data_IF_746020856705
#
_entry.id   IF_746020856705
#
_cell.length_a   1.000
_cell.length_b   1.000
_cell.length_c   1.000
_cell.angle_alpha   90.00
_cell.angle_beta   90.00
_cell.angle_gamma   90.00
#
_symmetry.space_group_name_H-M   'P 1'
#
loop_
_entity.id
_entity.type
_entity.pdbx_description
1 polymer ?
#
# COMPACT_ATOMS: atom_id res chain seq x y z
N UNK A 1 -15.75 -3.63 8.09
CA UNK A 1 -14.99 -3.95 9.56
C UNK A 1 -14.53 -5.22 9.20
N UNK A 2 -13.00 -4.86 8.15
CA UNK A 2 -12.31 -6.41 8.32
C UNK A 2 -11.61 -7.33 9.26
N UNK A 3 -11.54 -8.32 9.04
CA UNK A 3 -11.07 -8.79 10.30
C UNK A 3 -9.67 -8.68 9.25
N UNK A 4 -9.10 -9.28 10.45
CA UNK A 4 -7.49 -9.39 10.43
C UNK A 4 -7.49 -11.19 10.56
N UNK A 5 -6.64 -11.97 9.38
CA UNK A 5 -6.71 -13.62 9.53
C UNK A 5 -4.96 -13.17 9.12
N UNK A 6 -4.62 -13.66 10.40
CA UNK A 6 -3.13 -14.45 10.83
C UNK A 6 -2.93 -15.72 10.46
N UNK A 7 -2.25 -16.39 9.22
CA UNK A 7 -2.15 -17.29 9.16
C UNK A 7 -0.17 -17.97 10.30
N UNK A 8 -0.49 -18.01 11.38
CA UNK A 8 0.65 -18.86 11.98
C UNK A 8 1.12 -20.61 10.68
N UNK A 9 2.11 -20.86 10.28
CA UNK A 9 2.40 -21.41 9.93
C UNK A 9 2.59 -22.81 10.89
N UNK A 10 1.97 -24.06 9.86
CA UNK A 10 1.56 -24.81 11.59
C UNK A 10 3.14 -25.47 12.00
N UNK A 11 3.25 -25.36 13.26
CA UNK A 11 4.33 -26.36 14.01
C UNK A 11 3.61 -27.23 14.60
N UNK A 12 4.24 -28.16 13.99
CA UNK A 12 3.96 -30.21 14.72
C UNK A 12 4.70 -29.97 15.95
N UNK A 13 3.85 -29.76 17.25
CA UNK A 13 4.24 -30.41 18.91
C UNK A 13 3.52 -31.44 19.25
N UNK A 14 4.28 -32.37 19.94
CA UNK A 14 3.65 -33.19 20.46
C UNK A 14 2.95 -32.86 21.73
N UNK A 15 1.79 -33.89 22.13
CA UNK A 15 1.38 -33.33 23.27
C UNK A 15 2.00 -33.51 25.17
N UNK A 16 1.25 -32.68 26.05
CA UNK A 16 1.48 -33.32 27.19
C UNK A 16 0.29 -31.97 28.45
N UNK A 17 -0.35 -32.32 28.55
CA UNK A 17 -1.06 -32.56 29.77
C UNK A 17 -0.63 -31.63 31.01
N UNK A 18 -1.78 -31.03 31.17
CA UNK A 18 -2.92 -31.11 32.48
C UNK A 18 -2.29 -30.06 33.70
N UNK A 19 -3.55 -29.28 34.16
CA UNK A 19 -3.98 -28.61 35.48
C UNK A 19 -3.15 -28.16 36.53
N UNK A 20 -4.23 -27.75 37.37
CA UNK A 20 -4.58 -26.40 37.56
C UNK A 20 -4.21 -25.75 39.35
N UNK A 21 -3.88 -24.49 39.27
CA UNK A 21 -3.96 -23.70 40.52
C UNK A 21 -4.53 -22.11 40.89
N UNK A 22 -5.45 -21.68 41.05
CA UNK A 22 -6.15 -21.19 42.66
C UNK A 22 -5.52 -19.65 42.78
N UNK A 23 -6.01 -18.61 42.81
CA UNK A 23 -6.69 -17.62 43.60
C UNK A 23 -5.34 -16.84 43.80
N UNK A 24 -5.25 -15.55 44.21
CA UNK A 24 -5.64 -14.27 45.27
C UNK A 24 -5.29 -12.67 44.30
N UNK A 25 -6.39 -12.03 44.00
CA UNK A 25 -6.98 -10.79 45.20
C UNK A 25 -6.42 -10.11 45.51
N UNK A 26 -6.86 -9.24 45.57
CA UNK A 26 -6.93 -7.25 46.03
C UNK A 26 -5.69 -6.95 46.12
N UNK A 27 -5.90 -5.20 45.80
CA UNK A 27 -6.24 -3.96 46.40
C UNK A 27 -5.50 -2.95 45.27
N UNK A 28 -5.97 -1.69 45.30
CA UNK A 28 -7.49 -0.98 45.69
C UNK A 28 -6.60 -0.11 46.28
N UNK A 29 -7.04 1.50 46.00
CA UNK A 29 -7.16 2.99 46.63
C UNK A 29 -5.40 3.79 46.87
N UNK A 30 -5.24 4.69 46.39
CA UNK A 30 -5.93 6.11 47.13
C UNK A 30 -5.31 7.39 45.82
N UNK A 31 -5.62 8.16 45.11
CA UNK A 31 -6.22 9.66 45.96
C UNK A 31 -5.56 10.38 46.28
N UNK A 32 -5.63 11.60 45.50
CA UNK A 32 -5.32 13.07 46.08
C UNK A 32 -4.32 13.88 45.75
N UNK A 33 -4.37 15.50 45.25
CA UNK A 33 -4.54 16.71 45.25
C UNK A 33 -3.08 17.51 45.13
N UNK A 34 -3.39 18.50 44.42
CA UNK A 34 -2.70 20.12 44.72
C UNK A 34 -2.84 21.00 43.80
N UNK A 35 -3.73 21.83 43.28
CA UNK A 35 -3.98 23.02 44.24
C UNK A 35 -3.17 24.25 43.85
N UNK A 36 -3.89 24.89 42.74
CA UNK A 36 -3.62 26.29 42.49
C UNK A 36 -2.00 27.33 42.94
N UNK A 37 -1.60 27.92 41.57
CA UNK A 37 -1.06 28.75 42.05
C UNK A 37 -1.21 29.95 41.04
N UNK A 38 -1.95 31.07 41.54
CA UNK A 38 -1.86 32.63 40.71
C UNK A 38 -1.30 33.43 41.10
N UNK A 39 -0.31 33.93 40.47
CA UNK A 39 0.83 35.43 40.17
C UNK A 39 0.64 35.61 38.42
N UNK A 40 0.03 37.11 38.55
CA UNK A 40 0.49 38.16 38.90
C UNK A 40 1.42 38.66 38.64
N UNK A 41 1.01 39.21 37.05
CA UNK A 41 1.87 40.58 36.22
C UNK A 41 1.06 41.61 36.16
N UNK A 42 1.20 42.62 36.68
CA UNK A 42 0.98 44.14 36.43
C UNK A 42 1.36 44.59 35.63
N UNK A 43 0.63 45.25 34.58
CA UNK A 43 1.25 45.84 33.44
C UNK A 43 0.57 46.76 33.78
N UNK A 44 1.55 48.27 33.50
CA UNK A 44 1.18 49.70 33.25
C UNK A 44 -0.08 50.23 32.03
N UNK A 45 -0.99 51.11 32.36
CA UNK A 45 -2.20 51.79 31.89
C UNK A 45 -1.72 52.95 31.20
N UNK A 46 -0.89 53.13 29.98
CA UNK A 46 -0.75 54.01 29.22
C UNK A 46 -2.26 54.22 28.54
N UNK A 47 -2.31 55.37 28.57
CA UNK A 47 -4.01 55.86 27.93
C UNK A 47 -3.96 55.59 26.50
N UNK A 48 -4.61 54.75 26.14
CA UNK A 48 -4.99 54.81 24.80
C UNK A 48 -5.51 55.73 24.00
N UNK A 49 -4.64 56.52 22.79
CA UNK A 49 -5.40 57.49 21.84
C UNK A 49 -6.50 56.93 20.98
N UNK A 50 -7.20 58.23 21.11
CA UNK A 50 -8.75 57.83 20.88
C UNK A 50 -8.57 57.25 19.31
N UNK A 51 -9.96 56.61 19.00
CA UNK A 51 -10.21 55.59 18.19
C UNK A 51 -10.08 55.95 16.79
N UNK A 52 -8.92 55.83 15.93
CA UNK A 52 -9.37 56.76 14.55
C UNK A 52 -10.46 55.92 14.06
N UNK A 53 -11.25 55.91 13.23
CA UNK A 53 -12.16 55.73 12.48
C UNK A 53 -11.61 55.84 11.34
N UNK A 54 -10.88 54.24 11.01
CA UNK A 54 -10.53 54.27 10.14
C UNK A 54 -12.02 53.67 8.69
N UNK A 55 -12.05 53.94 7.51
CA UNK A 55 -13.23 53.72 6.62
C UNK A 55 -13.15 52.15 6.33
N UNK A 56 -14.30 51.68 6.42
CA UNK A 56 -14.08 49.79 6.51
C UNK A 56 -13.28 49.72 4.96
N UNK A 57 -12.60 48.96 4.96
CA UNK A 57 -11.44 48.02 4.16
C UNK A 57 -12.23 48.28 3.12
N UNK A 58 -12.35 48.81 1.62
CA UNK A 58 -13.05 48.00 0.44
C UNK A 58 -12.93 47.17 -0.19
N UNK A 59 -13.72 46.31 0.53
CA UNK A 59 -13.85 45.18 -0.35
C UNK A 59 -14.11 44.95 -1.80
N UNK A 60 -12.57 45.12 -2.43
CA UNK A 60 -12.74 44.73 -3.76
C UNK A 60 -13.00 43.73 -3.95
N UNK A 61 -14.44 43.17 -4.47
CA UNK A 61 -15.13 41.75 -4.91
C UNK A 61 -14.21 41.41 -6.13
N UNK A 62 -13.12 40.94 -6.00
CA UNK A 62 -12.14 39.77 -6.66
C UNK A 62 -13.22 39.26 -7.47
N UNK A 63 -13.25 39.29 -8.93
CA UNK A 63 -14.14 38.52 -9.50
C UNK A 63 -13.93 37.14 -9.25
N UNK A 64 -14.89 36.03 -9.24
CA UNK A 64 -14.27 34.64 -8.85
C UNK A 64 -13.59 34.31 -10.33
N UNK A 65 -12.48 33.14 -9.64
CA UNK A 65 -11.37 32.81 -10.60
C UNK A 65 -12.11 32.28 -12.11
N UNK A 66 -11.97 33.25 -13.23
CA UNK A 66 -12.14 32.71 -14.61
C UNK A 66 -12.12 31.47 -14.64
N UNK A 67 -12.70 30.26 -14.90
CA UNK A 67 -13.19 29.30 -14.84
C UNK A 67 -12.34 28.67 -16.01
N UNK A 68 -11.11 28.28 -16.02
CA UNK A 68 -9.75 28.24 -17.32
C UNK A 68 -11.30 26.83 -18.10
N UNK A 69 -10.95 27.31 -18.92
CA UNK A 69 -12.06 25.74 -20.09
C UNK A 69 -10.93 24.88 -20.06
N UNK A 70 -11.30 23.47 -19.98
CA UNK A 70 -11.00 22.65 -19.72
C UNK A 70 -9.65 22.72 -20.72
N UNK A 71 -8.87 21.84 -20.69
CA UNK A 71 -7.30 22.02 -21.47
C UNK A 71 -7.50 20.59 -22.45
N UNK A 72 -8.44 20.05 -22.22
CA UNK A 72 -8.61 18.82 -23.29
C UNK A 72 -10.64 18.67 -23.15
N UNK A 73 -11.23 18.60 -24.25
CA UNK A 73 -12.55 18.23 -24.80
C UNK A 73 -12.89 17.33 -25.68
N UNK A 74 -14.02 16.81 -25.19
CA UNK A 74 -14.43 15.06 -25.83
C UNK A 74 -15.73 15.57 -27.35
N UNK A 75 -15.00 14.30 -27.94
CA UNK A 75 -16.08 14.83 -29.38
C UNK A 75 -16.96 13.73 -29.14
N UNK A 76 -18.66 13.48 -29.01
CA UNK A 76 -19.37 12.31 -28.57
C UNK A 76 -19.52 11.57 -30.05
N UNK A 77 -19.62 12.07 -31.03
CA UNK A 77 -19.88 11.47 -32.43
C UNK A 77 -18.42 10.49 -32.81
N UNK A 78 -17.37 10.76 -32.38
CA UNK A 78 -16.36 9.70 -32.30
C UNK A 78 -16.20 8.72 -31.31
N UNK A 79 -17.03 8.74 -30.11
CA UNK A 79 -17.27 8.00 -29.12
C UNK A 79 -17.28 6.36 -30.13
N UNK A 80 -16.35 4.88 -29.34
CA UNK A 80 -16.57 3.79 -30.18
C UNK A 80 -17.99 3.33 -29.45
N UNK A 81 -18.77 2.61 -30.52
CA UNK A 81 -19.45 1.89 -29.79
C UNK A 81 -19.61 0.66 -30.92
N UNK A 82 -19.90 -0.19 -30.27
CA UNK A 82 -19.80 -1.88 -31.12
C UNK A 82 -21.17 -2.29 -31.90
N UNK A 83 -20.75 -2.19 -33.27
CA UNK A 83 -22.27 -2.75 -34.15
C UNK A 83 -23.38 -3.56 -33.48
N UNK A 84 -23.31 -4.38 -32.40
CA UNK A 84 -23.80 -5.49 -31.73
C UNK A 84 -24.35 -4.41 -30.44
N UNK A 85 -24.13 -3.32 -30.07
CA UNK A 85 -24.78 -2.44 -29.37
C UNK A 85 -25.37 -1.25 -29.97
N UNK A 86 -25.53 -1.55 -31.06
CA UNK A 86 -26.54 -0.38 -31.46
C UNK A 86 -27.95 0.14 -30.93
N UNK A 87 -28.60 1.53 -30.86
CA UNK A 87 -29.37 1.84 -30.04
C UNK A 87 -28.96 1.30 -28.13
N UNK A 88 -28.16 1.21 -27.96
CA UNK A 88 -27.94 0.82 -26.36
C UNK A 88 -26.97 2.04 -25.80
N UNK A 89 -26.86 2.40 -24.89
CA UNK A 89 -26.07 3.36 -23.89
C UNK A 89 -24.42 2.68 -23.38
N UNK A 90 -23.55 2.25 -24.16
CA UNK A 90 -22.49 1.39 -23.47
C UNK A 90 -21.66 2.24 -22.38
N UNK A 91 -21.48 1.30 -21.49
CA UNK A 91 -20.33 1.94 -20.57
C UNK A 91 -18.61 1.24 -20.87
N UNK A 92 -17.90 2.43 -21.67
CA UNK A 92 -16.92 2.11 -22.04
C UNK A 92 -15.61 2.58 -20.62
N UNK A 93 -14.84 1.42 -20.63
CA UNK A 93 -13.99 1.15 -19.70
C UNK A 93 -12.62 0.98 -20.37
N UNK A 94 -11.96 2.10 -20.43
CA UNK A 94 -10.41 2.20 -21.07
C UNK A 94 -9.75 1.42 -19.61
N UNK A 95 -8.67 0.21 -20.49
CA UNK A 95 -8.24 -0.52 -19.44
C UNK A 95 -6.59 -0.02 -19.75
N UNK A 96 -5.73 0.63 -19.17
CA UNK A 96 -4.32 1.25 -19.84
C UNK A 96 -3.66 0.40 -19.01
N UNK A 97 -2.95 -0.53 -19.34
CA UNK A 97 -1.72 -1.47 -18.78
C UNK A 97 -0.36 -1.33 -20.09
N UNK A 98 0.48 -1.67 -19.03
CA UNK A 98 1.97 -1.36 -19.94
C UNK A 98 2.33 -2.61 -20.26
N UNK A 99 1.74 -3.42 -21.47
CA UNK A 99 1.59 -4.26 -22.24
C UNK A 99 2.68 -4.28 -23.19
N UNK A 100 3.26 -3.73 -23.61
CA UNK A 100 4.52 -2.85 -24.24
C UNK A 100 5.85 -2.98 -23.71
N UNK A 101 5.72 -3.30 -22.55
CA UNK A 101 7.12 -2.69 -21.26
C UNK A 101 8.16 -3.67 -21.77
N UNK A 102 9.47 -2.46 -21.63
CA UNK A 102 10.49 -3.97 -22.33
C UNK A 102 10.86 -5.00 -20.78
N UNK A 103 10.27 -4.55 -20.04
CA UNK A 103 10.86 -5.53 -18.55
C UNK A 103 9.98 -6.85 -18.98
N UNK A 104 10.24 -7.83 -18.83
CA UNK A 104 9.31 -9.10 -19.07
C UNK A 104 8.08 -9.75 -17.60
N UNK A 105 8.61 -8.70 -16.40
CA UNK A 105 8.02 -9.45 -15.51
C UNK A 105 6.72 -8.20 -15.54
N UNK A 106 6.96 -6.94 -16.12
CA UNK A 106 6.09 -5.85 -16.39
C UNK A 106 4.72 -6.63 -16.80
N UNK A 107 5.26 -7.28 -18.36
CA UNK A 107 4.67 -7.90 -19.45
C UNK A 107 3.65 -8.94 -19.15
N UNK A 108 3.99 -9.92 -17.82
CA UNK A 108 3.80 -10.93 -17.22
C UNK A 108 2.34 -10.26 -16.54
N UNK A 109 2.88 -9.39 -15.15
CA UNK A 109 1.97 -8.55 -14.71
C UNK A 109 0.61 -7.93 -15.60
N UNK A 110 0.72 -7.42 -16.54
CA UNK A 110 -0.15 -6.63 -17.50
C UNK A 110 -1.11 -7.48 -18.04
N UNK A 111 -0.53 -8.79 -18.51
CA UNK A 111 -1.24 -9.59 -19.20
C UNK A 111 -1.99 -10.68 -17.96
N UNK A 112 -2.07 -10.58 -16.90
CA UNK A 112 -2.60 -11.12 -15.67
C UNK A 112 -3.69 -10.74 -16.03
N UNK A 113 -3.56 -8.91 -15.35
CA UNK A 113 -4.47 -7.81 -15.14
C UNK A 113 -5.26 -7.88 -16.13
N UNK A 114 -4.88 -7.81 -17.42
CA UNK A 114 -5.64 -8.11 -18.34
C UNK A 114 -6.71 -9.27 -18.50
N UNK A 115 -5.96 -10.59 -18.48
CA UNK A 115 -7.29 -11.56 -18.24
C UNK A 115 -7.84 -11.53 -16.91
N UNK A 116 -7.75 -10.59 -15.67
CA UNK A 116 -8.41 -10.50 -14.45
C UNK A 116 -9.64 -9.75 -15.14
N UNK A 117 -9.34 -8.76 -15.51
CA UNK A 117 -10.66 -7.58 -16.37
C UNK A 117 -11.37 -8.46 -17.27
N UNK A 118 -10.96 -9.30 -17.98
CA UNK A 118 -11.92 -10.17 -18.62
C UNK A 118 -12.65 -10.94 -18.28
N UNK A 119 -12.16 -12.12 -17.51
CA UNK A 119 -12.95 -12.92 -16.60
C UNK A 119 -14.08 -11.97 -15.40
N UNK A 120 -13.71 -11.00 -15.37
CA UNK A 120 -14.79 -10.15 -14.24
C UNK A 120 -16.06 -9.62 -15.24
N UNK A 121 -15.50 -9.03 -16.64
CA UNK A 121 -16.93 -9.28 -17.57
C UNK A 121 -17.65 -10.43 -17.97
N UNK A 122 -16.96 -11.07 -17.73
CA UNK A 122 -17.73 -12.96 -18.11
C UNK A 122 -18.86 -13.24 -17.25
N UNK A 123 -17.97 -12.38 -15.61
CA UNK A 123 -18.79 -12.92 -14.56
C UNK A 123 -20.02 -12.00 -14.09
N UNK A 124 -19.81 -10.25 -14.47
CA UNK A 124 -20.88 -9.90 -14.21
C UNK A 124 -22.13 -9.90 -15.08
N UNK A 125 -22.08 -10.50 -16.54
CA UNK A 125 -22.82 -10.89 -17.35
C UNK A 125 -24.11 -9.44 -17.50
N UNK A 126 -22.95 -8.27 -18.16
CA UNK A 126 -23.65 -7.12 -18.50
C UNK A 126 -22.98 -7.16 -20.12
N UNK A 127 -23.98 -6.93 -20.67
CA UNK A 127 -24.03 -6.80 -22.16
C UNK A 127 -23.58 -5.44 -22.37
N UNK A 128 -24.04 -4.41 -21.73
CA UNK A 128 -23.71 -3.08 -21.75
C UNK A 128 -22.44 -2.58 -21.41
N UNK A 129 -21.51 -3.63 -21.26
CA UNK A 129 -20.07 -2.87 -21.02
C UNK A 129 -18.99 -3.46 -22.43
N UNK A 130 -18.23 -2.08 -22.55
CA UNK A 130 -17.16 -2.32 -23.74
C UNK A 130 -15.29 -1.82 -22.86
N UNK A 131 -14.75 -2.89 -22.74
CA UNK A 131 -13.91 -3.20 -22.23
C UNK A 131 -12.55 -2.40 -23.66
N UNK A 132 -12.14 -1.91 -23.13
CA UNK A 132 -10.97 -0.95 -24.62
C UNK A 132 -9.21 -0.95 -23.83
N UNK A 133 -9.16 -1.67 -24.13
CA UNK A 133 -7.15 -1.90 -23.95
C UNK A 133 -6.15 -0.79 -24.65
N UNK A 134 -5.62 0.06 -23.99
CA UNK A 134 -4.90 0.53 -24.35
C UNK A 134 -3.58 0.64 -23.79
N UNK A 135 -2.17 0.61 -24.64
CA UNK A 135 -1.08 0.26 -24.06
C UNK A 135 -0.49 1.37 -23.63
N UNK A 136 0.64 1.77 -22.78
CA UNK A 136 0.96 2.46 -21.95
C UNK A 136 2.48 2.79 -21.66
N UNK A 137 2.96 1.44 -22.13
CA UNK A 137 4.62 1.53 -22.90
C UNK A 137 5.07 1.62 -21.20
N UNK A 138 4.39 1.93 -19.79
CA UNK A 138 5.70 1.63 -18.59
C UNK A 138 5.98 3.22 -18.58
N UNK A 139 5.51 4.17 -19.27
CA UNK A 139 5.40 5.38 -19.25
C UNK A 139 4.86 6.68 -18.91
N UNK A 140 5.13 7.89 -18.15
CA UNK A 140 3.97 9.05 -18.44
C UNK A 140 3.25 9.85 -19.56
N UNK A 141 4.30 9.79 -20.91
CA UNK A 141 4.63 10.03 -22.54
C UNK A 141 3.21 8.78 -22.86
N UNK A 142 3.45 7.85 -22.66
CA UNK A 142 2.90 6.80 -23.08
C UNK A 142 1.73 6.37 -22.56
N UNK A 143 1.66 6.61 -21.18
CA UNK A 143 0.17 6.70 -20.50
C UNK A 143 -0.97 7.39 -20.93
N UNK A 144 0.07 9.19 -21.56
CA UNK A 144 -1.34 10.38 -21.80
C UNK A 144 -1.69 9.85 -22.65
N UNK A 145 -0.85 9.28 -23.70
CA UNK A 145 -0.89 9.22 -25.12
C UNK A 145 -2.71 8.07 -25.19
N UNK A 146 -2.15 7.17 -24.27
CA UNK A 146 -3.37 6.05 -23.96
C UNK A 146 -4.44 6.35 -23.44
N UNK A 147 -4.40 7.63 -22.57
CA UNK A 147 -5.82 8.60 -22.23
C UNK A 147 -6.04 8.74 -22.98
N UNK A 148 -5.17 9.57 -23.45
CA UNK A 148 -6.16 10.49 -25.11
C UNK A 148 -6.77 10.00 -25.43
N UNK A 149 -6.21 8.74 -26.28
CA UNK A 149 -7.34 7.72 -27.07
C UNK A 149 -8.52 7.01 -26.68
N UNK A 150 -7.97 6.96 -25.36
CA UNK A 150 -9.42 6.29 -25.08
C UNK A 150 -10.31 7.34 -24.47
N UNK A 151 -10.26 8.69 -24.44
CA UNK A 151 -11.17 9.56 -23.93
C UNK A 151 -12.02 10.35 -24.95
N UNK A 152 -11.12 10.15 -26.06
CA UNK A 152 -11.20 10.60 -27.76
C UNK A 152 -12.55 9.15 -27.85
N UNK A 153 -12.04 8.02 -27.66
CA UNK A 153 -13.02 7.13 -27.88
C UNK A 153 -13.95 6.70 -26.63
N UNK A 154 -14.40 7.60 -25.60
CA UNK A 154 -15.63 7.94 -25.15
C UNK A 154 -15.38 6.97 -23.59
N UNK A 155 -14.53 6.90 -23.08
CA UNK A 155 -14.12 6.21 -21.92
C UNK A 155 -14.80 7.11 -21.07
N UNK A 156 -15.72 6.31 -20.27
CA UNK A 156 -16.70 6.55 -18.98
C UNK A 156 -15.82 6.62 -17.93
N UNK A 157 -15.00 5.42 -17.86
CA UNK A 157 -14.34 4.31 -16.56
C UNK A 157 -12.66 4.66 -17.32
N UNK A 158 -11.95 5.13 -16.61
CA UNK A 158 -10.42 4.38 -16.69
C UNK A 158 -9.82 3.47 -15.56
N UNK A 159 -9.79 1.94 -15.67
CA UNK A 159 -8.60 1.20 -14.84
C UNK A 159 -7.31 1.48 -15.25
N UNK A 160 -6.83 0.66 -14.18
CA UNK A 160 -5.14 1.15 -14.49
C UNK A 160 -4.74 2.89 -14.23
N UNK A 161 -4.25 3.49 -14.21
CA UNK A 161 -2.33 2.79 -15.07
C UNK A 161 -1.55 1.93 -14.09
N UNK A 162 -0.23 1.61 -13.98
CA UNK A 162 0.07 0.93 -13.06
C UNK A 162 1.11 1.46 -12.02
N UNK A 163 1.98 2.58 -12.63
CA UNK A 163 3.29 3.26 -12.04
C UNK A 163 2.61 4.26 -11.97
N UNK A 164 3.01 5.05 -10.44
CA UNK A 164 2.74 6.26 -10.09
C UNK A 164 3.06 7.41 -11.10
N UNK A 165 4.32 7.66 -11.77
CA UNK A 165 4.28 8.57 -12.82
C UNK A 165 3.19 8.73 -13.78
N UNK A 166 2.74 7.30 -14.61
CA UNK A 166 1.37 7.29 -15.10
C UNK A 166 0.05 7.92 -14.86
N UNK A 167 -0.17 7.04 -13.73
CA UNK A 167 -1.30 7.58 -12.92
C UNK A 167 -1.30 9.27 -12.79
N UNK A 168 -0.35 10.01 -12.21
CA UNK A 168 -0.42 11.40 -12.53
C UNK A 168 -0.10 12.16 -13.53
N UNK A 169 0.05 11.87 -14.39
CA UNK A 169 0.12 11.85 -16.24
C UNK A 169 -1.34 11.75 -16.82
N UNK A 170 -1.62 10.76 -15.96
CA UNK A 170 -3.56 10.26 -16.77
C UNK A 170 -4.48 10.69 -16.18
N UNK A 171 -4.43 10.97 -14.67
CA UNK A 171 -5.20 11.48 -13.96
C UNK A 171 -5.55 13.10 -14.07
N UNK A 172 -4.49 13.89 -14.32
CA UNK A 172 -4.77 15.02 -14.71
C UNK A 172 -5.57 15.92 -15.93
N UNK A 173 -4.97 14.65 -16.90
CA UNK A 173 -6.24 14.38 -18.42
C UNK A 173 -8.01 14.35 -18.64
N UNK A 174 -7.38 13.15 -17.28
CA UNK A 174 -9.04 12.69 -16.72
C UNK A 174 -9.79 13.79 -16.38
N UNK A 175 -9.24 14.03 -15.61
CA UNK A 175 -9.88 15.49 -14.36
C UNK A 175 -10.59 16.44 -15.19
N UNK A 176 -10.20 16.91 -16.37
CA UNK A 176 -10.35 17.84 -17.78
C UNK A 176 -12.03 17.33 -17.88
N UNK A 177 -12.08 16.64 -18.31
CA UNK A 177 -13.57 16.06 -18.78
C UNK A 177 -14.33 15.05 -17.65
N UNK A 178 -14.07 15.13 -16.81
CA UNK A 178 -14.83 14.83 -14.94
C UNK A 178 -14.83 12.61 -15.31
N UNK A 179 -13.46 12.40 -16.25
CA UNK A 179 -13.57 10.89 -16.10
C UNK A 179 -13.21 10.32 -14.55
N UNK A 180 -13.39 9.45 -13.73
CA UNK A 180 -12.51 8.53 -12.56
C UNK A 180 -11.80 8.10 -13.39
N UNK A 181 -10.68 7.95 -12.80
CA UNK A 181 -9.48 6.59 -13.00
C UNK A 181 -9.20 6.03 -11.43
N UNK A 182 -9.68 4.69 -11.63
CA UNK A 182 -9.45 3.49 -10.96
C UNK A 182 -7.86 2.94 -10.93
N UNK A 183 -6.25 3.50 -10.71
CA UNK A 183 -5.70 2.79 -10.53
C UNK A 183 -4.99 1.73 -9.76
N UNK A 184 -4.13 1.27 -11.04
CA UNK A 184 -3.29 -0.22 -9.58
C UNK A 184 -2.11 0.27 -8.53
N UNK A 185 -1.98 1.39 -9.05
CA UNK A 185 -0.36 1.90 -8.18
C UNK A 185 -0.66 1.71 -6.30
N UNK A 186 0.16 0.70 -6.41
CA UNK A 186 0.29 1.02 -4.30
C UNK A 186 1.17 2.32 -3.98
N UNK A 187 0.96 2.89 -4.71
CA UNK A 187 1.93 4.76 -4.31
C UNK A 187 0.63 5.52 -3.64
N UNK A 188 0.71 5.55 -2.28
CA UNK A 188 -0.72 6.39 -2.00
C UNK A 188 -0.65 8.11 -2.41
N UNK A 189 0.47 8.48 -2.50
CA UNK A 189 0.63 10.06 -3.35
C UNK A 189 0.38 9.93 -4.41
N UNK A 190 -0.12 9.32 -5.44
CA UNK A 190 -1.03 9.50 -6.87
C UNK A 190 -2.48 9.55 -6.63
N UNK A 191 -3.00 8.94 -5.19
CA UNK A 191 -4.59 8.77 -5.05
C UNK A 191 -5.06 10.21 -4.67
N UNK A 192 -6.30 10.35 -4.83
CA UNK A 192 -7.19 11.69 -4.76
C UNK A 192 -7.24 12.59 -5.53
N UNK A 193 -8.60 13.37 -5.75
CA UNK A 193 -9.61 14.02 -6.64
C UNK A 193 -10.08 12.75 -7.70
N UNK A 194 -10.19 12.68 -8.97
CA UNK A 194 -10.52 12.06 -9.64
C UNK A 194 -9.99 11.03 -10.12
N UNK A 195 -8.56 10.28 -8.66
CA UNK A 195 -8.03 9.21 -8.90
C UNK A 195 -8.31 8.28 -7.71
N UNK A 196 -8.78 6.90 -7.99
CA UNK A 196 -8.96 6.12 -6.99
C UNK A 196 -8.09 4.83 -6.57
N UNK A 197 -7.45 4.69 -5.83
CA UNK A 197 -6.22 3.49 -5.71
C UNK A 197 -7.21 1.97 -5.65
N UNK A 198 -6.92 1.20 -6.89
CA UNK A 198 -7.48 -0.37 -6.62
C UNK A 198 -6.21 -1.18 -6.18
N UNK A 199 -5.12 -0.72 -5.26
CA UNK A 199 -3.70 -1.30 -4.57
C UNK A 199 -4.28 -1.61 -3.49
N UNK A 200 -2.84 -2.31 -2.46
CA UNK A 200 -3.06 -2.37 -1.29
C UNK A 200 -1.81 -1.01 -1.32
N UNK A 201 -1.81 -0.47 -0.51
CA UNK A 201 -1.03 0.53 -0.05
C UNK A 201 -0.31 0.41 0.55
N UNK A 202 1.48 0.65 0.27
CA UNK A 202 2.59 -0.02 1.28
C UNK A 202 2.39 0.56 2.37
N UNK A 203 2.30 1.88 2.66
CA UNK A 203 2.24 2.64 4.18
C UNK A 203 0.82 1.28 4.87
N UNK A 204 -0.21 1.34 4.12
CA UNK A 204 -0.90 0.60 4.91
C UNK A 204 -0.99 -0.97 5.49
N UNK A 205 -0.21 -1.34 4.32
CA UNK A 205 0.56 -2.49 4.68
C UNK A 205 1.86 -2.67 6.36
N UNK A 206 2.51 -1.76 6.12
CA UNK A 206 3.05 -1.65 7.23
C UNK A 206 2.67 -0.77 8.05
N UNK A 207 1.81 -0.24 8.29
CA UNK A 207 1.23 0.08 9.77
C UNK A 207 0.22 -1.38 10.16
N UNK A 208 -0.36 -1.72 9.57
CA UNK A 208 -0.95 -2.96 10.00
C UNK A 208 -0.02 -4.14 10.54
N UNK A 209 1.39 -4.27 10.22
CA UNK A 209 1.91 -5.48 10.65
C UNK A 209 2.70 -4.59 11.94
N UNK A 210 3.20 -3.20 12.31
CA UNK A 210 3.45 -2.69 13.12
C UNK A 210 2.70 -2.40 14.14
N UNK A 211 1.20 -1.91 14.14
CA UNK A 211 0.09 -2.49 14.76
C UNK A 211 0.09 -3.38 15.16
N UNK A 212 -0.09 -4.13 14.78
CA UNK A 212 0.13 -5.93 15.43
C UNK A 212 1.11 -5.95 16.39
N UNK A 213 2.74 -5.82 16.13
CA UNK A 213 3.50 -6.28 16.43
C UNK A 213 3.60 -5.54 18.35
N UNK A 214 3.29 -3.98 17.83
CA UNK A 214 2.63 -2.95 18.94
C UNK A 214 1.87 -3.92 20.02
N UNK A 215 1.07 -4.69 19.74
CA UNK A 215 0.01 -5.27 20.25
C UNK A 215 0.43 -6.38 20.79
N UNK A 216 1.24 -7.27 20.02
CA UNK A 216 2.29 -7.92 20.85
C UNK A 216 3.31 -7.38 21.69
N UNK A 217 3.48 -6.44 22.26
CA UNK A 217 4.51 -5.95 22.99
C UNK A 217 5.56 -5.42 22.02
N UNK A 218 6.06 -6.07 20.95
CA UNK A 218 7.33 -5.13 20.51
C UNK A 218 7.25 -3.81 20.24
N UNK A 219 8.26 -3.68 20.76
CA UNK A 219 8.81 -1.60 20.72
C UNK A 219 10.26 -1.61 20.13
N UNK A 220 11.30 -3.21 19.88
CA UNK A 220 12.39 -2.64 19.64
C UNK A 220 12.54 -3.57 17.83
N UNK A 221 12.91 -2.91 17.24
CA UNK A 221 12.57 -3.24 15.69
C UNK A 221 14.43 -3.17 14.92
N UNK A 222 14.68 -4.44 14.26
CA UNK A 222 15.52 -4.31 13.50
C UNK A 222 15.13 -4.26 11.90
N UNK A 223 16.01 -3.92 10.73
CA UNK A 223 15.13 -3.78 9.65
C UNK A 223 16.20 -4.11 8.12
N UNK A 224 15.91 -4.91 7.33
CA UNK A 224 16.94 -5.21 6.43
C UNK A 224 16.21 -5.15 5.36
N UNK A 225 16.42 -3.29 4.62
CA UNK A 225 15.85 -2.89 2.95
C UNK A 225 16.87 -3.29 1.80
N UNK A 226 15.72 -3.59 0.74
CA UNK A 226 16.01 -3.84 -0.64
C UNK A 226 16.45 -2.31 -0.95
N UNK A 227 17.99 -2.15 -1.96
CA UNK A 227 18.06 -1.13 -2.30
C UNK A 227 17.07 -0.68 -3.64
N UNK A 228 17.05 0.39 -4.05
CA UNK A 228 15.90 1.27 -4.93
C UNK A 228 15.01 2.08 -4.32
N UNK A 229 14.12 2.63 -5.43
CA UNK A 229 12.92 3.50 -4.85
C UNK A 229 11.93 2.33 -3.86
N UNK A 230 11.57 1.39 -4.15
CA UNK A 230 10.51 0.45 -3.10
C UNK A 230 11.49 0.47 -1.64
N UNK A 231 12.24 -0.36 -1.83
CA UNK A 231 13.15 -0.33 -0.50
C UNK A 231 13.26 1.45 0.22
N UNK A 232 13.02 2.43 -0.22
CA UNK A 232 13.46 3.41 0.14
C UNK A 232 12.01 4.28 0.60
N UNK A 233 11.12 3.60 0.03
CA UNK A 233 9.55 4.29 -0.02
C UNK A 233 9.43 3.49 1.63
N UNK A 234 9.85 1.78 1.31
CA UNK A 234 8.83 1.15 2.56
C UNK A 234 9.74 1.27 4.08
N UNK A 235 11.16 1.95 3.55
CA UNK A 235 11.88 2.33 4.80
C UNK A 235 11.56 3.21 5.47
N UNK A 236 10.75 4.47 4.95
CA UNK A 236 9.97 5.95 5.62
C UNK A 236 8.74 5.46 5.85
N UNK A 237 8.13 4.75 5.44
CA UNK A 237 6.82 3.79 5.81
C UNK A 237 6.67 3.30 7.15
N UNK A 238 7.99 1.97 7.58
CA UNK A 238 8.21 1.40 8.66
C UNK A 238 8.77 2.35 9.82
N UNK A 239 9.68 3.43 9.28
CA UNK A 239 10.16 4.13 10.30
C UNK A 239 9.09 5.00 10.86
N UNK A 240 8.32 5.50 10.09
CA UNK A 240 6.97 6.28 10.36
C UNK A 240 6.32 5.61 11.40
N UNK A 241 5.87 4.52 10.87
CA UNK A 241 4.87 3.20 11.59
C UNK A 241 5.06 3.35 13.06
N UNK A 242 6.58 2.47 13.28
CA UNK A 242 7.30 2.21 14.29
C UNK A 242 7.06 3.75 15.44
N UNK A 243 7.47 4.80 14.82
CA UNK A 243 7.68 6.02 15.44
C UNK A 243 6.45 6.62 16.04
N UNK A 244 5.31 6.45 15.32
CA UNK A 244 3.96 6.99 15.73
C UNK A 244 3.74 5.74 16.84
N UNK A 245 3.85 4.69 17.02
CA UNK A 245 3.70 3.84 18.12
C UNK A 245 4.83 3.85 19.13
N UNK A 246 5.34 4.51 19.35
CA UNK A 246 6.51 5.02 19.95
C UNK A 246 7.77 3.61 20.14
N UNK A 247 7.67 3.25 19.15
CA UNK A 247 8.58 2.23 18.97
C UNK A 247 10.19 2.79 18.51
N UNK A 248 11.06 1.69 18.41
CA UNK A 248 11.91 2.50 18.10
C UNK A 248 13.04 1.25 16.86
N UNK A 249 13.25 1.90 15.79
CA UNK A 249 14.33 0.83 14.57
C UNK A 249 15.55 1.18 15.29
N UNK A 250 16.36 -0.02 16.00
CA UNK A 250 17.88 -0.05 16.71
C UNK A 250 18.77 -0.60 15.73
N UNK A 251 18.41 -0.98 14.51
CA UNK A 251 18.83 -1.48 13.75
C UNK A 251 18.63 -1.62 12.44
N UNK A 252 19.33 -1.55 11.16
CA UNK A 252 19.00 -1.44 10.14
C UNK A 252 19.92 -1.00 8.81
N UNK A 253 19.70 -2.17 7.78
CA UNK A 253 20.52 -1.93 6.53
C UNK A 253 19.96 -2.37 5.48
N UNK A 254 20.83 -1.99 4.25
CA UNK A 254 19.97 -2.17 2.74
C UNK A 254 21.15 -2.71 2.25
N UNK A 255 20.34 -3.34 1.33
CA UNK A 255 21.45 -4.57 0.56
C UNK A 255 20.79 -4.47 -0.89
N UNK A 256 22.06 -4.81 -1.97
CA UNK A 256 21.53 -4.65 -3.19
C UNK A 256 20.62 -6.78 -3.62
N UNK A 257 20.25 -6.66 -5.26
CA UNK A 257 19.07 -7.52 -5.27
C UNK A 257 19.81 -8.72 -5.74
N UNK A 258 20.91 -8.97 -5.30
CA UNK A 258 22.18 -10.26 -5.83
C UNK A 258 22.20 -10.99 -4.28
N UNK A 259 22.12 -11.99 -4.31
CA UNK A 259 22.30 -12.90 -3.02
C UNK A 259 23.77 -12.78 -2.57
N UNK A 260 24.59 -12.52 -3.02
CA UNK A 260 25.99 -12.81 -2.55
C UNK A 260 25.91 -11.36 -1.70
N UNK A 261 25.55 -9.84 -2.12
CA UNK A 261 25.58 -8.83 -1.33
C UNK A 261 24.67 -8.98 -0.08
N UNK A 262 24.12 -9.75 -0.10
CA UNK A 262 22.35 -10.04 1.14
C UNK A 262 23.36 -10.06 2.71
N UNK A 263 24.47 -11.11 2.60
CA UNK A 263 25.88 -11.50 3.58
C UNK A 263 26.11 -10.53 4.13
N UNK A 264 26.79 -9.44 3.86
CA UNK A 264 27.36 -8.21 5.06
C UNK A 264 26.37 -7.54 5.80
N UNK A 265 25.20 -6.97 5.33
CA UNK A 265 23.86 -6.27 5.46
C UNK A 265 23.15 -7.24 7.09
N UNK A 266 22.80 -8.96 6.07
CA UNK A 266 22.33 -9.41 7.55
C UNK A 266 23.30 -9.18 8.59
N UNK A 267 24.38 -9.74 8.32
CA UNK A 267 24.99 -10.06 9.57
C UNK A 267 25.38 -8.73 10.40
N UNK A 268 25.26 -7.27 9.99
CA UNK A 268 25.43 -6.13 10.61
C UNK A 268 24.44 -6.05 11.61
N UNK A 269 22.76 -6.37 10.92
CA UNK A 269 21.75 -6.21 11.69
C UNK A 269 22.01 -7.33 12.78
N UNK A 270 21.94 -8.55 12.19
CA UNK A 270 22.44 -9.80 13.54
C UNK A 270 23.28 -9.66 14.30
N UNK A 271 24.42 -8.72 14.45
CA UNK A 271 25.12 -8.56 15.17
C UNK A 271 24.48 -7.51 16.29
N UNK A 272 23.67 -6.40 15.70
CA UNK A 272 23.14 -5.73 16.98
C UNK A 272 21.96 -6.18 17.47
N UNK A 273 21.22 -7.55 17.19
CA UNK A 273 20.66 -8.28 18.21
C UNK A 273 21.37 -8.74 19.74
N UNK A 274 22.97 -8.90 19.85
CA UNK A 274 23.10 -8.49 21.17
C UNK A 274 22.59 -9.67 22.42
N UNK A 275 21.75 -10.56 21.81
CA UNK A 275 20.93 -10.78 22.83
C UNK A 275 19.63 -10.39 23.48
N UNK A 276 19.26 -9.74 22.36
CA UNK A 276 17.69 -9.04 22.92
C UNK A 276 17.88 -7.56 22.70
N UNK A 277 18.41 -6.91 21.85
CA UNK A 277 18.75 -5.55 21.56
C UNK A 277 17.08 -5.16 20.96
N UNK A 278 16.88 -6.31 19.69
CA UNK A 278 15.49 -6.24 19.16
C UNK A 278 14.77 -7.61 19.41
N UNK A 279 13.30 -7.12 18.96
CA UNK A 279 12.49 -8.46 19.29
C UNK A 279 11.60 -9.07 17.80
N UNK A 280 11.92 -8.10 16.87
CA UNK A 280 11.60 -8.26 15.46
C UNK A 280 12.42 -8.00 14.56
N UNK A 281 12.65 -8.38 13.67
CA UNK A 281 13.33 -8.00 12.28
C UNK A 281 12.32 -8.17 10.81
N UNK A 282 12.23 -7.23 10.20
CA UNK A 282 11.00 -6.30 9.12
C UNK A 282 12.11 -6.66 7.67
N UNK A 283 11.16 -7.53 7.25
CA UNK A 283 11.89 -8.02 5.65
C UNK A 283 10.73 -8.13 4.76
N UNK A 284 10.74 -6.88 4.05
CA UNK A 284 9.98 -6.31 3.16
C UNK A 284 10.49 -6.75 1.81
N UNK A 285 10.30 -8.48 1.75
CA UNK A 285 11.13 -8.58 0.21
C UNK A 285 10.03 -9.99 -0.15
N UNK A 286 9.75 -10.84 -1.04
CA UNK A 286 9.20 -11.93 -1.67
C UNK A 286 9.94 -12.70 -2.36
N UNK A 287 9.28 -14.13 -2.46
CA UNK A 287 9.94 -14.98 -3.59
C UNK A 287 11.19 -15.16 -2.91
N UNK A 288 12.20 -15.69 -4.47
CA UNK A 288 13.30 -16.07 -4.52
C UNK A 288 13.82 -15.35 -3.75
N UNK A 289 14.27 -14.05 -3.47
CA UNK A 289 15.07 -12.70 -2.91
C UNK A 289 14.63 -13.14 -1.40
N UNK A 290 13.24 -13.58 -0.72
CA UNK A 290 13.54 -13.51 0.70
C UNK A 290 13.75 -14.88 0.67
N UNK A 291 13.59 -15.79 0.16
CA UNK A 291 14.39 -17.49 0.45
C UNK A 291 15.67 -17.24 0.50
N UNK A 292 16.65 -15.98 -0.49
CA UNK A 292 17.97 -15.76 0.10
C UNK A 292 18.53 -15.17 1.58
N UNK A 293 17.67 -14.20 1.98
CA UNK A 293 17.38 -13.66 2.75
C UNK A 293 17.32 -14.12 4.15
N UNK A 294 16.56 -14.25 4.43
CA UNK A 294 16.10 -15.25 5.29
C UNK A 294 16.44 -16.10 6.29
N UNK A 295 17.08 -17.55 5.65
CA UNK A 295 18.26 -17.92 6.23
C UNK A 295 19.37 -17.34 6.69
N UNK A 296 19.66 -15.96 6.09
CA UNK A 296 20.74 -15.32 6.60
C UNK A 296 21.29 -14.73 7.83
N UNK A 297 19.63 -14.94 8.61
CA UNK A 297 19.39 -14.45 10.07
C UNK A 297 20.01 -15.38 11.37
N UNK A 298 19.20 -16.61 10.76
CA UNK A 298 19.78 -17.80 11.89
C UNK A 298 21.00 -18.31 11.39
N UNK A 299 21.73 -18.27 9.89
CA UNK A 299 23.12 -18.39 9.95
C UNK A 299 24.34 -17.60 10.90
N UNK A 300 23.66 -16.12 11.43
CA UNK A 300 24.47 -15.20 12.42
C UNK A 300 23.76 -15.51 13.29
N UNK A 301 23.22 -16.29 13.95
CA UNK A 301 22.50 -16.79 15.49
C UNK A 301 21.17 -15.77 15.59
N UNK A 302 20.57 -15.04 14.45
CA UNK A 302 19.46 -15.03 15.15
C UNK A 302 17.99 -15.65 15.06
N UNK A 303 17.93 -16.32 16.39
CA UNK A 303 16.56 -17.39 15.91
C UNK A 303 15.46 -16.51 15.84
N UNK A 304 14.57 -17.44 14.98
CA UNK A 304 12.96 -17.09 14.90
C UNK A 304 12.04 -17.35 15.97
N UNK A 305 12.68 -17.68 16.64
CA UNK A 305 12.37 -18.70 18.20
C UNK A 305 12.16 -17.09 19.03
N UNK A 306 13.38 -16.61 19.04
CA UNK A 306 13.66 -15.40 20.06
C UNK A 306 13.26 -14.31 19.26
N UNK A 307 13.55 -14.18 18.26
CA UNK A 307 12.94 -12.64 17.57
C UNK A 307 11.73 -12.95 15.93
N UNK A 308 10.83 -12.31 16.47
CA UNK A 308 9.59 -12.44 15.30
C UNK A 308 9.97 -11.79 13.77
N UNK A 309 10.15 -12.43 12.91
CA UNK A 309 10.52 -11.89 11.67
C UNK A 309 8.85 -11.56 11.11
N UNK A 310 9.25 -10.06 10.63
CA UNK A 310 7.92 -9.54 10.44
C UNK A 310 7.62 -9.33 8.01
N UNK A 311 7.01 -9.37 7.80
CA UNK A 311 7.13 -9.34 6.41
C UNK A 311 5.87 -8.14 6.16
N UNK A 312 5.72 -8.22 4.81
CA UNK A 312 4.79 -7.53 4.11
C UNK A 312 3.67 -8.46 3.27
N UNK A 313 2.58 -7.84 2.63
CA UNK A 313 2.12 -8.47 1.77
C UNK A 313 2.62 -9.18 0.72
N UNK A 314 3.93 -9.02 0.36
CA UNK A 314 4.82 -10.09 -0.54
C UNK A 314 4.86 -11.37 0.19
N UNK A 315 4.42 -11.86 1.64
CA UNK A 315 5.17 -13.05 1.53
C UNK A 315 3.49 -14.24 1.77
N UNK A 316 2.32 -13.81 0.92
CA UNK A 316 1.32 -14.66 0.66
C UNK A 316 1.79 -15.13 -0.56
N UNK A 317 2.65 -15.86 -0.90
CA UNK A 317 3.21 -16.85 -1.46
C UNK A 317 3.24 -18.07 -0.75
N UNK A 318 2.61 -18.87 -1.79
CA UNK A 318 2.80 -20.71 -1.05
C UNK A 318 3.83 -21.14 -1.20
N UNK A 319 4.86 -20.35 -1.53
CA UNK A 319 6.20 -21.23 -2.19
C UNK A 319 6.70 -20.78 -0.76
N UNK A 320 6.65 -19.66 -0.11
CA UNK A 320 7.87 -19.68 0.95
C UNK A 320 6.87 -20.47 2.31
N UNK A 321 6.14 -21.18 2.26
CA UNK A 321 5.14 -21.77 3.34
C UNK A 321 6.31 -22.95 3.23
N UNK A 322 7.34 -23.16 3.09
CA UNK A 322 8.27 -24.57 2.98
C UNK A 322 9.56 -23.87 3.84
N UNK A 323 9.65 -22.76 4.12
CA UNK A 323 10.95 -21.93 4.55
C UNK A 323 11.14 -21.77 6.26
N UNK A 324 11.55 -22.94 6.54
CA UNK A 324 12.26 -23.01 7.86
C UNK A 324 12.29 -21.88 8.52
N UNK A 325 13.05 -20.82 8.38
CA UNK A 325 13.46 -19.88 9.49
C UNK A 325 11.83 -18.43 9.08
N UNK A 326 10.74 -18.76 8.55
CA UNK A 326 9.60 -18.12 7.89
C UNK A 326 8.53 -18.68 8.53
N UNK A 327 8.79 -20.09 9.46
CA UNK A 327 7.70 -20.31 10.82
C UNK A 327 7.36 -19.61 11.68
N UNK A 328 6.13 -19.22 12.15
CA UNK A 328 5.54 -18.56 12.80
C UNK A 328 6.11 -16.85 12.69
N UNK A 329 6.71 -16.94 11.87
CA UNK A 329 6.55 -14.92 11.61
C UNK A 329 5.09 -14.68 11.04
N UNK A 330 5.03 -13.32 11.06
CA UNK A 330 3.98 -12.44 10.89
C UNK A 330 3.74 -11.33 9.57
N UNK A 331 3.05 -11.69 8.37
CA UNK A 331 2.60 -10.35 7.85
C UNK A 331 0.78 -10.55 7.55
N UNK A 332 0.64 -9.02 7.37
CA UNK A 332 -0.65 -8.77 6.71
C UNK A 332 -0.85 -9.69 5.36
N UNK A 333 -2.27 -10.33 5.46
CA UNK A 333 -3.09 -10.50 4.04
C UNK A 333 -4.23 -10.52 3.85
N UNK A 334 -4.63 -10.30 2.94
CA UNK A 334 -6.13 -10.49 2.86
C UNK A 334 -6.70 -12.05 3.48
N UNK A 335 -8.24 -12.45 3.22
CA UNK A 335 -8.86 -13.03 3.62
C UNK A 335 -8.68 -14.08 2.86
N UNK A 336 -8.47 -15.66 2.68
CA UNK A 336 -7.94 -16.15 1.52
C UNK A 336 -9.16 -16.78 0.68
N UNK A 337 -10.38 -16.90 1.70
CA UNK A 337 -11.78 -17.33 0.48
C UNK A 337 -11.59 -16.89 -0.24
N UNK A 338 -11.55 -15.04 -0.49
CA UNK A 338 -11.98 -14.53 -1.76
C UNK A 338 -10.97 -15.13 -3.12
N UNK A 339 -10.05 -14.76 -2.50
CA UNK A 339 -8.44 -15.37 -3.21
C UNK A 339 -8.43 -16.37 -3.84
N UNK A 340 -8.24 -17.51 -3.17
CA UNK A 340 -8.69 -18.88 -3.57
C UNK A 340 -9.83 -19.15 -4.46
N UNK A 341 -10.87 -18.52 -4.48
CA UNK A 341 -12.33 -18.46 -5.23
C UNK A 341 -11.75 -17.86 -6.81
N UNK A 342 -10.60 -16.84 -6.53
CA UNK A 342 -10.75 -15.88 -7.81
C UNK A 342 -9.36 -16.85 -8.46
N UNK A 343 -8.68 -17.45 -7.96
CA UNK A 343 -7.03 -18.45 -8.37
C UNK A 343 -8.12 -19.62 -8.91
N UNK A 344 -8.77 -20.20 -8.57
CA UNK A 344 -9.44 -21.32 -9.13
C UNK A 344 -10.54 -21.07 -10.39
N UNK A 345 -11.39 -19.80 -10.46
CA UNK A 345 -11.86 -19.20 -11.94
C UNK A 345 -10.32 -18.91 -12.81
N UNK A 346 -9.92 -18.32 -12.78
CA UNK A 346 -8.50 -17.59 -13.35
C UNK A 346 -7.75 -18.95 -14.11
N UNK A 347 -7.62 -20.29 -13.19
CA UNK A 347 -6.91 -21.20 -13.84
C UNK A 347 -7.81 -22.06 -14.67
N UNK A 348 -9.40 -21.96 -14.46
CA UNK A 348 -10.35 -22.64 -15.38
C UNK A 348 -10.23 -21.74 -16.49
N UNK A 349 -10.10 -20.65 -16.49
CA UNK A 349 -10.19 -19.84 -17.97
C UNK A 349 -9.07 -19.76 -18.95
N UNK A 350 -7.65 -19.83 -17.93
CA UNK A 350 -6.13 -19.78 -18.94
C UNK A 350 -5.17 -20.55 -18.26
N UNK A 351 -5.76 -21.33 -17.94
CA UNK A 351 -4.60 -22.18 -17.46
C UNK A 351 -3.41 -22.64 -16.84
N UNK A 352 -3.45 -21.04 -16.03
CA UNK A 352 -2.11 -20.70 -15.37
C UNK A 352 -2.48 -19.77 -13.74
N UNK A 353 -1.88 -19.72 -13.36
CA UNK A 353 -1.61 -18.80 -12.13
C UNK A 353 -1.13 -17.32 -12.20
N UNK A 354 -2.39 -16.59 -11.87
CA UNK A 354 -1.39 -15.29 -12.10
C UNK A 354 -0.20 -15.16 -11.23
N UNK A 355 0.36 -13.59 -11.73
CA UNK A 355 2.10 -14.32 -10.77
C UNK A 355 1.73 -13.29 -9.60
#
# INVERSE_FOLDING_TARGET
MFRVFFQENPVTEPAASARPGLLNATRAVLLLGMALTLAACGGNRQAAPPPQVTPPPKVEVTPPPIAEKPAYTRDPSRFYNPAYMAGEEPIRVALLLPFNSSRQNVRTLSNALYNAAQLALFEFDRDNIVLMPKATGGSANGARRAAKEALDAGADLILGPLFAEEVSAVGQLAADVNVPVVAFSSDSSVGGGNVHLLSFPLDEDVDRIVDYATLQGITRYAALYPQGTYGNRVRAAFQQAVSARAGEVVASASYPSNAQGMYEPAQRVANAYGGGNYHAVFLPEGGSKLKSLAPLLPYYDVDPRDVKFLGTGLWDDPSLTREPPLNGAWYPAPPPEGHDQFLIRYRRAYGSTPP
#
